data_IF_322961930618
#
_entry.id   IF_322961930618
#
_cell.length_a   1.000
_cell.length_b   1.000
_cell.length_c   1.000
_cell.angle_alpha   90.00
_cell.angle_beta   90.00
_cell.angle_gamma   90.00
#
_symmetry.space_group_name_H-M   'P 1'
#
loop_
_entity.id
_entity.type
_entity.pdbx_description
1 polymer ?
#
# COMPACT_ATOMS: atom_id res chain seq x y z
N UNK A 1 -50.72 29.84 -6.30
CA UNK A 1 -49.04 29.53 -5.86
C UNK A 1 -48.75 28.80 -4.35
N UNK A 2 -49.73 27.75 -3.84
CA UNK A 2 -49.73 27.08 -3.05
C UNK A 2 -48.71 25.60 -2.87
N UNK A 3 -48.71 25.13 -4.10
CA UNK A 3 -48.55 23.69 -4.41
C UNK A 3 -46.84 23.77 -4.86
N UNK A 4 -46.15 24.97 -5.41
CA UNK A 4 -44.49 25.15 -6.31
C UNK A 4 -44.07 25.05 -4.56
N UNK A 5 -44.01 25.33 -3.92
CA UNK A 5 -43.45 25.30 -2.78
C UNK A 5 -42.74 23.84 -1.91
N UNK A 6 -43.78 23.16 -1.91
CA UNK A 6 -43.43 21.83 -2.06
C UNK A 6 -42.28 21.29 -2.38
N UNK A 7 -42.37 21.49 -3.66
CA UNK A 7 -41.57 20.50 -4.91
C UNK A 7 -40.36 21.14 -4.47
N UNK A 8 -39.56 22.70 -4.39
CA UNK A 8 -38.41 22.78 -4.08
C UNK A 8 -37.93 22.37 -2.13
N UNK A 9 -38.94 21.72 -1.25
CA UNK A 9 -38.22 21.16 -0.35
C UNK A 9 -37.93 19.92 -0.57
N UNK A 10 -38.49 18.99 -1.33
CA UNK A 10 -37.91 17.72 -1.60
C UNK A 10 -37.01 17.82 -2.34
N UNK A 11 -36.60 18.27 -3.25
CA UNK A 11 -35.38 18.71 -4.30
C UNK A 11 -34.38 19.28 -3.54
N UNK A 12 -34.30 19.93 -2.39
CA UNK A 12 -33.50 20.41 -1.52
C UNK A 12 -32.92 19.05 -0.33
N UNK A 13 -34.01 18.52 0.20
CA UNK A 13 -33.95 17.41 0.77
C UNK A 13 -33.03 16.29 0.43
N UNK A 14 -33.33 15.72 -0.90
CA UNK A 14 -32.55 14.64 -1.43
C UNK A 14 -31.28 14.71 -1.83
N UNK A 15 -30.75 16.10 -2.14
CA UNK A 15 -29.32 16.38 -2.24
C UNK A 15 -28.56 16.77 -1.21
N UNK A 16 -28.92 16.74 0.00
CA UNK A 16 -28.45 16.76 1.53
C UNK A 16 -27.52 15.23 1.99
N UNK A 17 -27.66 14.10 1.43
CA UNK A 17 -27.37 13.26 1.25
C UNK A 17 -26.39 12.36 0.19
N UNK A 18 -25.64 13.15 0.16
CA UNK A 18 -24.15 13.61 -0.55
C UNK A 18 -23.30 12.75 0.21
N UNK A 19 -23.43 11.59 -0.31
CA UNK A 19 -22.32 10.45 0.59
C UNK A 19 -20.85 11.08 1.09
N UNK A 20 -21.09 11.10 2.47
CA UNK A 20 -19.84 11.01 3.20
C UNK A 20 -19.24 9.86 2.89
N UNK A 21 -17.67 9.50 3.27
CA UNK A 21 -16.83 8.06 2.85
C UNK A 21 -17.60 7.20 3.91
N UNK A 22 -18.42 6.15 3.16
CA UNK A 22 -18.44 4.90 3.71
C UNK A 22 -17.65 3.99 4.47
N UNK A 23 -17.50 4.16 5.54
CA UNK A 23 -16.43 2.95 5.97
C UNK A 23 -17.22 2.26 5.84
N UNK A 24 -16.63 1.05 5.30
CA UNK A 24 -16.95 -0.41 5.53
C UNK A 24 -16.30 -1.55 6.64
N UNK A 25 -16.82 -2.20 7.45
CA UNK A 25 -15.77 -3.01 7.92
C UNK A 25 -15.74 -4.32 7.18
N UNK A 26 -14.42 -4.63 6.90
CA UNK A 26 -14.36 -5.99 5.54
C UNK A 26 -13.79 -7.26 6.99
N UNK A 27 -13.55 -7.02 7.74
CA UNK A 27 -12.61 -8.35 8.91
C UNK A 27 -12.88 -7.89 10.60
N UNK A 28 -11.97 -8.14 11.33
CA UNK A 28 -11.85 -7.95 12.85
C UNK A 28 -10.53 -6.99 12.31
N UNK A 29 -10.70 -5.55 12.80
CA UNK A 29 -9.72 -4.75 12.80
C UNK A 29 -9.44 -4.46 11.09
N UNK A 30 -10.17 -4.59 9.82
CA UNK A 30 -10.30 -4.15 9.02
C UNK A 30 -10.97 -3.52 8.34
N UNK A 31 -10.77 -2.11 7.92
CA UNK A 31 -11.91 -1.56 7.28
C UNK A 31 -11.57 -0.75 5.70
N UNK A 32 -12.60 -0.91 4.87
CA UNK A 32 -12.79 0.02 3.52
C UNK A 32 -13.23 1.27 3.52
N UNK A 33 -12.28 2.29 3.29
CA UNK A 33 -12.85 3.92 3.37
C UNK A 33 -13.25 4.47 1.81
N UNK A 34 -14.19 3.83 1.62
CA UNK A 34 -15.09 4.02 0.58
C UNK A 34 -15.40 5.58 0.61
N UNK A 35 -15.10 5.89 -0.98
CA UNK A 35 -15.09 7.46 -1.18
C UNK A 35 -14.30 7.93 -0.09
N UNK A 36 -13.41 7.63 0.57
CA UNK A 36 -12.12 8.80 0.95
C UNK A 36 -11.39 9.47 -0.32
N UNK A 37 -11.14 8.44 -1.19
CA UNK A 37 -10.70 9.07 -2.35
C UNK A 37 -11.56 8.84 -3.69
N UNK A 38 -12.44 9.84 -4.15
CA UNK A 38 -13.10 9.34 -4.83
C UNK A 38 -12.67 9.85 -6.55
N UNK A 39 -11.80 10.37 -6.38
CA UNK A 39 -10.24 10.60 -7.84
C UNK A 39 -10.16 9.12 -7.76
N UNK A 40 -9.33 8.27 -7.22
CA UNK A 40 -9.30 6.78 -7.09
C UNK A 40 -10.40 5.85 -7.39
N UNK A 41 -11.23 6.14 -6.67
CA UNK A 41 -12.46 5.19 -7.04
C UNK A 41 -13.22 5.31 -8.86
N UNK A 42 -12.61 6.46 -9.11
CA UNK A 42 -13.13 6.78 -10.47
C UNK A 42 -12.18 6.37 -11.64
N UNK A 43 -11.08 6.12 -10.86
CA UNK A 43 -10.14 5.29 -11.80
C UNK A 43 -10.36 3.93 -12.20
N UNK A 44 -10.39 3.13 -10.69
CA UNK A 44 -11.39 1.89 -10.84
C UNK A 44 -12.52 1.82 -12.26
N UNK A 45 -13.68 3.09 -11.71
CA UNK A 45 -15.03 2.39 -12.56
C UNK A 45 -14.91 2.60 -13.93
N UNK A 46 -13.66 3.73 -14.43
CA UNK A 46 -13.25 4.14 -15.46
C UNK A 46 -13.09 2.76 -16.47
N UNK A 47 -12.13 2.07 -15.55
CA UNK A 47 -11.58 0.71 -16.34
C UNK A 47 -12.53 -0.38 -16.43
N UNK A 48 -13.62 -0.14 -15.55
CA UNK A 48 -14.75 -1.15 -15.46
C UNK A 48 -14.93 -2.50 -14.39
N UNK A 49 -14.29 -1.44 -13.32
CA UNK A 49 -13.54 -2.57 -11.78
C UNK A 49 -14.16 -1.72 -10.57
N UNK A 50 -14.50 -2.61 -9.78
CA UNK A 50 -14.96 -2.01 -8.76
C UNK A 50 -13.76 -2.01 -7.42
N UNK A 51 -13.26 -0.90 -6.99
CA UNK A 51 -12.45 -0.94 -5.50
C UNK A 51 -13.00 -1.73 -4.74
N UNK A 52 -13.75 -1.64 -3.97
CA UNK A 52 -14.22 -1.79 -2.94
C UNK A 52 -13.87 -3.94 -3.19
N UNK A 53 -14.91 -4.12 -4.30
CA UNK A 53 -14.85 -5.55 -4.26
C UNK A 53 -13.53 -6.59 -4.88
N UNK A 54 -12.50 -5.65 -5.73
CA UNK A 54 -11.23 -6.21 -5.43
C UNK A 54 -10.25 -5.82 -4.15
N UNK A 55 -10.41 -4.47 -3.54
CA UNK A 55 -9.69 -4.93 -2.08
C UNK A 55 -10.44 -5.86 -0.96
N UNK A 56 -11.67 -6.52 -1.29
CA UNK A 56 -12.43 -7.49 -0.36
C UNK A 56 -12.17 -8.51 -1.05
N UNK A 57 -11.73 -9.24 -1.83
CA UNK A 57 -11.72 -10.71 -3.13
C UNK A 57 -9.84 -10.57 -3.10
N UNK A 58 -8.91 -9.55 -3.04
CA UNK A 58 -8.17 -9.79 -3.94
C UNK A 58 -6.90 -9.06 -2.58
N UNK A 59 -7.31 -8.16 -2.40
CA UNK A 59 -6.26 -7.39 -1.02
C UNK A 59 -6.13 -8.12 0.50
N UNK A 60 -7.46 -8.61 0.68
CA UNK A 60 -7.71 -9.13 1.97
C UNK A 60 -6.82 -10.18 1.95
N UNK A 61 -6.66 -11.17 0.99
CA UNK A 61 -6.33 -12.56 1.60
C UNK A 61 -5.01 -12.25 2.05
N UNK A 62 -4.03 -11.40 1.18
CA UNK A 62 -2.60 -11.08 1.31
C UNK A 62 -2.58 -10.12 2.88
N UNK A 63 -3.23 -9.39 2.78
CA UNK A 63 -3.68 -8.48 3.83
C UNK A 63 -3.83 -9.45 5.49
N UNK A 64 -4.72 -10.27 5.49
CA UNK A 64 -4.94 -11.17 6.39
C UNK A 64 -3.30 -11.79 6.79
N UNK A 65 -2.64 -12.29 6.14
CA UNK A 65 -1.79 -12.93 5.90
C UNK A 65 -0.36 -12.01 6.39
N UNK A 66 -0.36 -10.74 6.13
CA UNK A 66 0.50 -9.58 6.78
C UNK A 66 0.07 -9.28 8.33
N UNK A 67 -1.13 -9.49 8.49
CA UNK A 67 -1.34 -9.11 10.29
C UNK A 67 -1.13 -10.08 10.74
N UNK A 68 -0.79 -11.35 10.29
CA UNK A 68 -0.96 -12.48 10.94
C UNK A 68 0.36 -12.29 11.73
N UNK A 69 1.43 -12.07 10.36
CA UNK A 69 2.28 -11.88 10.25
C UNK A 69 3.30 -10.77 11.27
N UNK A 70 3.16 -9.93 11.24
CA UNK A 70 2.82 -8.96 12.55
C UNK A 70 2.62 -9.06 13.80
N UNK A 71 1.49 -9.60 13.97
CA UNK A 71 1.06 -10.25 15.34
C UNK A 71 2.00 -11.30 16.09
N UNK A 72 2.65 -11.92 14.94
CA UNK A 72 3.34 -13.59 15.10
C UNK A 72 4.82 -12.92 15.52
N UNK A 73 5.46 -11.71 15.01
CA UNK A 73 6.64 -11.32 15.17
C UNK A 73 7.33 -11.89 14.00
N UNK A 74 6.52 -12.58 12.94
CA UNK A 74 7.30 -13.24 11.93
C UNK A 74 7.94 -12.13 10.74
N UNK A 75 9.18 -11.50 10.91
CA UNK A 75 9.85 -10.53 10.16
C UNK A 75 10.10 -11.51 8.91
N UNK A 76 10.38 -12.96 8.58
CA UNK A 76 10.21 -13.52 7.32
C UNK A 76 9.18 -13.34 6.60
N UNK A 77 8.23 -13.84 7.02
CA UNK A 77 6.76 -13.39 6.49
C UNK A 77 6.20 -11.94 6.05
N UNK A 78 6.49 -11.06 6.51
CA UNK A 78 6.23 -9.62 6.89
C UNK A 78 7.24 -9.29 5.44
N UNK A 79 8.74 -9.43 5.46
CA UNK A 79 9.66 -9.05 4.37
C UNK A 79 9.69 -9.85 3.05
N UNK A 80 8.50 -11.03 3.21
CA UNK A 80 8.05 -11.91 1.88
C UNK A 80 7.17 -11.11 1.42
N UNK A 81 5.95 -10.59 2.17
CA UNK A 81 4.75 -9.91 1.46
C UNK A 81 5.40 -8.99 1.07
N UNK A 82 6.48 -8.14 0.88
CA UNK A 82 6.63 -6.80 0.47
C UNK A 82 7.71 -7.06 -1.05
N UNK A 83 7.71 -5.89 -1.47
CA UNK A 83 8.00 -6.04 -3.06
C UNK A 83 9.72 -6.10 -2.43
N UNK A 84 10.28 -7.09 -3.52
CA UNK A 84 11.87 -7.14 -3.89
C UNK A 84 12.53 -6.14 -4.13
N UNK A 85 12.04 -4.54 -4.55
CA UNK A 85 12.90 -3.42 -3.94
C UNK A 85 13.92 -3.08 -3.24
N UNK A 86 13.05 -3.80 -1.92
CA UNK A 86 14.19 -3.29 -0.91
C UNK A 86 15.11 -4.32 -0.80
N UNK A 87 15.50 -5.89 -1.02
CA UNK A 87 16.36 -6.51 -0.95
C UNK A 87 17.37 -5.86 -2.24
N UNK A 88 17.24 -5.39 -3.54
CA UNK A 88 17.80 -4.66 -4.41
C UNK A 88 18.37 -3.71 -3.38
N UNK A 89 17.78 -3.04 -2.98
CA UNK A 89 18.46 -0.95 -2.50
C UNK A 89 19.77 -1.64 -1.29
N UNK A 90 18.86 -2.53 -0.48
CA UNK A 90 19.86 -3.46 0.80
C UNK A 90 20.97 -3.36 0.59
N UNK A 91 21.25 -4.37 -1.12
CA UNK A 91 21.92 -5.22 -1.41
C UNK A 91 23.65 -4.45 -1.92
N UNK A 92 22.91 -3.00 -2.74
CA UNK A 92 23.48 -1.77 -2.89
C UNK A 92 24.11 -0.96 -1.96
N UNK A 93 23.16 -1.08 -1.00
CA UNK A 93 23.83 0.57 -0.01
C UNK A 93 24.63 -0.35 0.86
N UNK A 94 24.47 -1.83 1.09
CA UNK A 94 25.92 -2.36 1.96
C UNK A 94 26.65 -3.33 1.55
N UNK A 95 26.47 -3.00 0.16
CA UNK A 95 27.52 -3.93 -1.14
C UNK A 95 27.82 -5.72 -0.62
N UNK A 96 26.20 -6.13 -0.72
CA UNK A 96 26.33 -7.68 -0.34
C UNK A 96 26.22 -8.56 -1.73
N UNK A 97 26.81 -9.25 -1.73
CA UNK A 97 27.08 -10.57 -2.79
C UNK A 97 25.65 -11.08 -3.50
N UNK A 98 24.15 -10.62 -3.14
CA UNK A 98 23.26 -11.11 -3.88
C UNK A 98 21.87 -10.88 -3.14
N UNK A 99 21.07 -10.49 -3.43
CA UNK A 99 19.34 -9.93 -3.14
C UNK A 99 19.18 -11.02 -2.06
N UNK A 100 19.06 -12.28 -2.46
CA UNK A 100 19.44 -13.28 -1.81
C UNK A 100 19.45 -13.14 0.09
N UNK A 101 20.88 -13.08 0.34
CA UNK A 101 21.62 -12.68 0.96
C UNK A 101 20.99 -11.55 1.78
N UNK A 102 21.21 -10.50 1.12
CA UNK A 102 20.43 -9.14 1.57
C UNK A 102 19.26 -9.22 2.31
N UNK A 103 18.34 -9.88 1.81
CA UNK A 103 16.97 -10.15 2.35
C UNK A 103 17.07 -10.56 3.77
N UNK A 104 17.78 -11.90 3.61
CA UNK A 104 18.26 -12.61 5.06
C UNK A 104 18.95 -11.93 6.03
N UNK A 105 19.79 -10.85 5.43
CA UNK A 105 20.48 -9.92 6.43
C UNK A 105 19.51 -9.00 6.88
N UNK A 106 18.69 -8.87 6.22
CA UNK A 106 17.77 -7.16 6.64
C UNK A 106 16.62 -7.87 7.63
N UNK A 107 15.98 -9.31 7.49
CA UNK A 107 15.49 -10.25 8.21
C UNK A 107 16.13 -10.04 9.85
N UNK A 108 17.18 -10.20 9.67
CA UNK A 108 18.34 -10.55 11.02
C UNK A 108 18.13 -9.33 11.33
N UNK A 109 18.17 -7.93 10.54
CA UNK A 109 18.30 -6.86 11.43
C UNK A 109 17.26 -6.84 12.50
N UNK A 110 16.16 -6.85 12.06
CA UNK A 110 14.54 -6.68 12.85
C UNK A 110 14.96 -8.17 14.44
N UNK A 111 15.24 -8.91 13.87
CA UNK A 111 15.65 -10.14 15.26
C UNK A 111 16.77 -9.47 15.97
N UNK A 112 18.07 -8.89 15.67
CA UNK A 112 18.45 -8.08 16.51
C UNK A 112 18.34 -6.71 17.17
N UNK A 113 17.10 -6.68 16.82
CA UNK A 113 17.11 -4.87 17.28
C UNK A 113 17.82 -3.57 16.51
N UNK A 114 18.79 -4.07 15.57
CA UNK A 114 19.27 -3.04 14.70
C UNK A 114 18.71 -3.35 13.79
N UNK A 115 17.20 -2.89 13.38
CA UNK A 115 16.28 -2.69 12.12
C UNK A 115 17.40 -1.57 11.19
N UNK A 116 17.48 -2.43 9.87
CA UNK A 116 18.62 -1.15 9.24
C UNK A 116 17.42 -0.36 8.36
N UNK A 117 15.88 -0.31 9.06
CA UNK A 117 14.90 0.70 8.49
C UNK A 117 13.80 0.55 9.69
N UNK A 118 12.94 1.74 9.62
CA UNK A 118 11.67 2.05 10.65
C UNK A 118 10.98 1.12 10.53
N UNK A 119 11.26 -0.17 9.24
CA UNK A 119 9.89 -0.73 8.97
C UNK A 119 10.00 -1.78 10.17
N UNK A 120 10.78 -1.81 11.14
CA UNK A 120 10.64 -2.39 12.05
C UNK A 120 9.22 -1.71 13.47
N UNK A 121 9.08 -0.79 13.06
CA UNK A 121 7.66 -0.23 13.91
C UNK A 121 6.38 -0.77 13.66
N UNK A 122 6.68 -1.52 12.55
CA UNK A 122 5.39 -2.49 12.48
C UNK A 122 5.40 -3.12 13.94
N UNK A 123 5.82 -3.95 13.99
CA UNK A 123 6.23 -4.74 15.06
C UNK A 123 6.13 -4.29 16.46
N UNK A 124 6.60 -2.83 16.17
CA UNK A 124 7.07 -1.96 17.96
C UNK A 124 5.23 -1.16 18.00
N UNK A 125 4.74 -1.19 17.10
CA UNK A 125 3.50 -0.49 17.36
C UNK A 125 2.47 -1.56 17.75
N UNK A 126 1.79 -1.30 18.87
CA UNK A 126 0.28 -1.73 18.41
C UNK A 126 -0.80 -1.92 17.59
N UNK A 127 -0.46 -2.50 16.24
CA UNK A 127 -1.77 -2.34 15.72
C UNK A 127 -3.28 -2.77 15.56
N UNK A 128 -4.04 -1.98 15.39
CA UNK A 128 -5.70 -1.96 15.64
C UNK A 128 -6.62 -1.99 15.05
N UNK A 129 -6.28 -1.38 13.79
CA UNK A 129 -7.03 -1.45 12.40
C UNK A 129 -6.24 -1.02 11.50
N UNK A 130 -6.48 -1.61 10.07
CA UNK A 130 -6.00 -1.66 8.97
C UNK A 130 -6.87 -0.72 7.93
N UNK A 131 -6.94 -0.17 7.51
CA UNK A 131 -7.51 1.00 6.79
C UNK A 131 -7.10 1.35 5.58
N UNK A 132 -8.12 0.34 4.19
CA UNK A 132 -7.75 0.40 3.15
C UNK A 132 -8.60 1.25 1.96
N UNK A 133 -7.98 2.31 1.65
CA UNK A 133 -8.31 3.42 0.78
C UNK A 133 -7.41 3.38 -0.40
N UNK A 134 -8.37 3.38 -1.04
CA UNK A 134 -8.27 3.28 -3.15
C UNK A 134 -7.73 4.20 -3.65
N UNK A 135 -6.61 4.26 -4.14
CA UNK A 135 -5.65 5.46 -4.63
C UNK A 135 -5.50 5.25 -6.18
N UNK A 136 -5.61 4.67 -6.91
CA UNK A 136 -5.35 4.52 -7.87
C UNK A 136 -5.55 3.21 -9.04
N UNK A 137 -5.77 3.49 -10.36
CA UNK A 137 -6.29 2.29 -10.99
C UNK A 137 -5.55 2.79 -12.37
N UNK A 138 -5.04 1.92 -13.55
CA UNK A 138 -4.93 2.76 -14.50
C UNK A 138 -5.09 0.95 -15.55
N UNK A 139 -5.24 1.13 -16.86
CA UNK A 139 -4.94 -0.03 -18.35
C UNK A 139 -4.20 0.31 -19.14
N UNK A 140 -2.49 0.37 -19.28
CA UNK A 140 -1.99 0.32 -19.94
C UNK A 140 -1.98 -1.26 -20.93
N UNK A 141 -2.88 -0.74 -22.33
CA UNK A 141 -2.71 -1.90 -23.37
C UNK A 141 -3.65 -2.77 -22.28
N UNK A 142 -2.85 -3.96 -22.38
CA UNK A 142 -3.13 -5.75 -21.93
C UNK A 142 -3.03 -5.53 -20.01
N UNK A 143 -2.49 -5.00 -19.61
CA UNK A 143 -1.97 -4.70 -18.05
C UNK A 143 -3.10 -3.60 -17.19
N UNK A 144 -3.66 -4.10 -15.97
CA UNK A 144 -4.18 -2.90 -15.13
C UNK A 144 -2.76 -3.39 -14.00
N UNK A 145 -3.16 -2.09 -13.54
CA UNK A 145 -2.35 -1.64 -12.95
C UNK A 145 -3.42 -1.22 -11.47
N UNK A 146 -3.24 -1.35 -10.16
CA UNK A 146 -3.91 -0.87 -9.49
C UNK A 146 -3.24 -0.47 -8.10
N UNK A 147 -3.70 0.34 -7.14
CA UNK A 147 -3.32 0.95 -6.11
C UNK A 147 -4.13 0.65 -5.08
N UNK A 148 -3.78 0.63 -3.82
CA UNK A 148 -4.61 0.82 -2.53
C UNK A 148 -3.28 1.73 -1.07
N UNK A 149 -3.54 2.14 -0.69
CA UNK A 149 -3.09 3.01 0.20
C UNK A 149 -3.82 1.55 1.67
N UNK A 150 -2.46 1.30 2.01
CA UNK A 150 -3.28 0.50 3.69
C UNK A 150 -2.56 1.35 5.32
N UNK A 151 -3.49 2.20 5.56
CA UNK A 151 -2.82 2.45 6.85
C UNK A 151 -3.16 1.73 8.15
N UNK A 152 -1.93 1.41 8.57
CA UNK A 152 -2.16 0.85 10.18
C UNK A 152 -2.45 1.66 11.01
N UNK A 153 -3.51 2.00 11.87
CA UNK A 153 -3.83 2.66 12.64
C UNK A 153 -3.26 2.18 13.88
N UNK A 154 -2.53 2.64 14.52
CA UNK A 154 -1.81 2.35 16.25
C UNK A 154 -2.35 2.31 17.29
N UNK A 155 -2.78 1.75 18.43
CA UNK A 155 -3.65 1.92 19.55
C UNK A 155 -3.30 3.50 20.01
N UNK A 156 -4.06 4.07 20.39
CA UNK A 156 -4.43 5.27 20.82
C UNK A 156 -4.38 6.74 19.77
N UNK A 157 -3.97 6.65 18.51
CA UNK A 157 -4.10 7.05 17.24
C UNK A 157 -5.31 7.99 17.11
N UNK A 158 -5.55 8.69 17.62
CA UNK A 158 -7.51 9.33 17.27
C UNK A 158 -6.84 10.20 15.91
N UNK A 159 -8.40 10.36 15.00
CA UNK A 159 -8.43 11.39 13.49
C UNK A 159 -8.34 10.11 12.49
N UNK A 160 -8.47 11.23 11.37
CA UNK A 160 -8.14 10.49 9.95
C UNK A 160 -6.57 10.38 9.99
N UNK A 161 -6.63 8.98 9.36
CA UNK A 161 -5.17 8.16 8.96
C UNK A 161 -4.49 9.42 7.79
N UNK A 162 -3.42 9.65 7.59
CA UNK A 162 -2.59 10.16 6.24
C UNK A 162 -0.98 9.38 6.48
N UNK A 163 -0.48 9.74 5.46
CA UNK A 163 0.82 9.63 5.13
C UNK A 163 1.54 10.16 6.29
N UNK A 164 1.19 11.09 6.63
CA UNK A 164 2.31 12.14 7.56
C UNK A 164 2.27 11.58 8.69
N UNK A 165 0.82 10.60 9.07
CA UNK A 165 0.51 10.51 10.67
C UNK A 165 0.34 9.12 10.86
N UNK A 166 0.70 8.12 9.90
CA UNK A 166 0.42 6.82 9.83
C UNK A 166 1.83 5.92 9.84
N UNK A 167 1.58 4.81 9.75
CA UNK A 167 2.38 3.52 8.79
C UNK A 167 1.84 3.60 7.89
N UNK A 168 2.32 3.78 6.76
CA UNK A 168 1.24 3.65 5.36
C UNK A 168 2.16 2.29 4.58
N UNK A 169 1.49 1.25 4.35
CA UNK A 169 1.65 0.20 3.27
C UNK A 169 1.05 0.46 1.71
N UNK A 170 1.64 0.30 1.23
CA UNK A 170 0.89 0.53 0.03
C UNK A 170 0.87 -0.62 -0.57
N UNK A 171 -0.46 -1.06 -1.38
CA UNK A 171 -0.66 -2.29 -1.94
C UNK A 171 -0.66 -2.02 -3.17
N UNK A 172 0.65 -3.06 -3.62
CA UNK A 172 0.39 -2.86 -5.17
C UNK A 172 -0.23 -3.95 -5.93
N UNK A 173 -1.13 -3.72 -6.97
CA UNK A 173 -1.63 -4.87 -7.76
C UNK A 173 -0.50 -5.28 -8.94
N UNK A 174 0.53 -4.68 -8.95
CA UNK A 174 1.56 -5.14 -10.38
C UNK A 174 1.32 -6.49 -10.08
N UNK A 175 0.24 -6.88 -10.88
CA UNK A 175 0.66 -8.89 -11.53
C UNK A 175 1.62 -8.42 -12.40
N UNK A 176 2.78 -9.23 -11.94
CA UNK A 176 4.33 -9.19 -12.60
C UNK A 176 3.97 -10.49 -14.07
N UNK A 177 4.60 -9.92 -15.06
CA UNK A 177 4.00 -10.60 -16.16
C UNK A 177 4.30 -12.02 -16.47
N UNK A 178 4.93 -12.81 -14.95
CA UNK A 178 5.66 -14.57 -15.71
C UNK A 178 5.07 -15.17 -14.43
N UNK A 179 4.28 -15.21 -13.53
CA UNK A 179 3.86 -15.89 -12.41
C UNK A 179 2.63 -15.93 -11.94
N UNK A 180 1.24 -14.99 -12.77
CA UNK A 180 0.44 -14.69 -12.27
C UNK A 180 0.41 -14.20 -10.47
N UNK A 181 1.27 -13.61 -10.02
CA UNK A 181 1.13 -13.09 -8.55
C UNK A 181 0.67 -11.60 -8.51
N UNK A 182 -0.76 -11.47 -8.64
CA UNK A 182 -1.26 -10.12 -8.18
C UNK A 182 -1.81 -9.82 -6.78
N UNK A 183 -0.44 -8.25 -6.59
CA UNK A 183 -0.37 -7.97 -5.28
C UNK A 183 0.89 -8.46 -4.19
N UNK A 184 1.58 -7.57 -4.26
CA UNK A 184 2.34 -7.22 -3.37
C UNK A 184 2.14 -5.85 -2.32
N UNK A 185 2.53 -6.07 -1.02
CA UNK A 185 2.95 -4.74 -0.06
C UNK A 185 4.24 -3.66 -0.65
N UNK A 186 4.04 -3.08 -1.81
CA UNK A 186 5.30 -1.16 -1.57
C UNK A 186 5.47 -1.28 -0.37
N UNK A 187 6.56 -1.16 0.06
CA UNK A 187 7.53 -0.25 1.22
C UNK A 187 7.68 1.04 0.46
N UNK A 188 7.75 1.42 -0.77
CA UNK A 188 7.88 2.63 -1.15
C UNK A 188 7.48 4.23 -0.59
N UNK A 189 6.24 4.09 0.59
CA UNK A 189 5.78 4.79 1.32
C UNK A 189 6.86 4.90 2.57
N UNK A 190 7.91 3.97 2.74
CA UNK A 190 9.34 3.87 3.71
C UNK A 190 10.43 4.56 3.10
N UNK A 191 10.45 5.07 1.87
CA UNK A 191 11.47 6.19 1.46
C UNK A 191 12.04 6.95 2.22
N UNK A 192 13.08 7.03 2.23
CA UNK A 192 13.94 8.24 3.73
C UNK A 192 13.52 7.36 4.89
N UNK A 193 13.13 6.64 5.05
CA UNK A 193 12.89 5.51 6.29
C UNK A 193 13.77 3.89 6.24
N UNK A 194 13.78 3.85 4.75
CA UNK A 194 14.91 2.59 4.55
C UNK A 194 15.69 3.19 3.64
N UNK A 195 16.68 2.29 3.20
CA UNK A 195 17.62 2.55 2.41
C UNK A 195 17.11 2.42 0.89
N UNK A 196 15.92 2.89 0.12
CA UNK A 196 15.17 2.63 -0.66
C UNK A 196 15.41 4.12 -1.53
N UNK A 197 15.61 3.67 -2.66
CA UNK A 197 15.54 5.35 -3.59
C UNK A 197 14.27 5.75 -4.09
N UNK A 198 13.91 7.43 -4.24
CA UNK A 198 13.17 6.96 -5.02
C UNK A 198 12.62 6.64 -6.11
N UNK A 199 11.53 6.80 -6.43
CA UNK A 199 10.85 6.48 -7.69
C UNK A 199 12.04 7.21 -9.02
N UNK A 200 12.21 8.69 -8.55
CA UNK A 200 12.77 9.63 -9.45
C UNK A 200 14.06 8.91 -9.13
N UNK A 201 14.85 9.19 -8.29
CA UNK A 201 16.28 8.61 -8.19
C UNK A 201 16.56 6.73 -8.25
N UNK A 202 15.34 6.42 -8.84
CA UNK A 202 15.62 4.63 -9.54
C UNK A 202 15.90 5.37 -10.64
N UNK A 203 15.01 5.84 -11.03
CA UNK A 203 14.90 5.92 -12.43
C UNK A 203 16.38 6.78 -13.21
N UNK A 204 16.86 7.59 -12.81
CA UNK A 204 17.63 8.28 -13.00
C UNK A 204 18.78 7.48 -12.96
N UNK A 205 18.78 6.54 -12.09
CA UNK A 205 19.69 5.26 -11.41
C UNK A 205 19.93 4.01 -13.01
N UNK A 206 18.75 4.12 -13.01
CA UNK A 206 18.51 3.17 -14.46
C UNK A 206 19.43 3.75 -15.34
N UNK A 207 19.12 5.12 -15.90
CA UNK A 207 19.34 6.30 -16.81
C UNK A 207 21.25 6.10 -16.82
N UNK A 208 21.38 6.24 -15.89
CA UNK A 208 22.86 6.36 -15.40
C UNK A 208 23.52 4.49 -15.82
N UNK A 209 23.08 3.79 -14.78
CA UNK A 209 23.44 1.99 -15.56
C UNK A 209 23.44 2.19 -16.85
N UNK A 210 22.10 2.18 -17.47
CA UNK A 210 21.91 2.33 -19.40
C UNK A 210 23.19 2.50 -19.78
N UNK A 211 23.34 3.51 -19.56
CA UNK A 211 24.39 5.07 -20.18
C UNK A 211 25.72 4.83 -20.01
N UNK A 212 26.01 3.73 -18.71
CA UNK A 212 27.05 3.63 -18.07
C UNK A 212 27.22 2.07 -17.84
N UNK A 213 27.16 1.08 -18.90
CA UNK A 213 26.84 -0.28 -18.76
C UNK A 213 28.39 -0.86 -17.73
N UNK A 214 28.30 -1.46 -16.21
CA UNK A 214 29.51 -2.51 -16.18
C UNK A 214 30.15 -3.15 -16.84
N UNK A 215 31.21 -2.41 -17.37
CA UNK A 215 32.14 -3.75 -18.17
C UNK A 215 32.88 -4.55 -17.38
N UNK A 216 32.86 -4.67 -16.40
CA UNK A 216 33.71 -5.60 -15.49
C UNK A 216 32.41 -6.98 -15.10
N UNK A 217 32.32 -7.79 -16.03
CA UNK A 217 31.81 -9.22 -15.79
C UNK A 217 32.53 -10.17 -16.03
#
# INVERSE_FOLDING_TARGET
MKKLRYLFVFFTLVFAFSCGPKEEQFGDGIKYLGGSNPKGEEEFNKIGLNARDIAKDRLMKDLLKFKEAIEEKNYHRVTHLSTSRISQSIQRAYNISSEYDAMEAWVKSFETGKAWCDYDLLFKDKVVSYEIEPLQADQDKEWRYMRYYVYLRKEGQTGKVTLENSHVLVFESQCYKADGECGRFSVDAFAGHCPLLSPEEEDRLKDFESSHPDETR
#
